data_IF_137963028823
#
_entry.id   IF_137963028823
#
_cell.length_a   1.000
_cell.length_b   1.000
_cell.length_c   1.000
_cell.angle_alpha   90.00
_cell.angle_beta   90.00
_cell.angle_gamma   90.00
#
_symmetry.space_group_name_H-M   'P 1'
#
loop_
_entity.id
_entity.type
_entity.pdbx_description
1 polymer ?
#
# COMPACT_ATOMS: atom_id res chain seq x y z
N UNK A 1 -10.34 4.09 4.36
CA UNK A 1 -10.03 4.29 5.98
C UNK A 1 -9.97 4.70 6.64
N UNK A 2 -9.85 6.18 6.74
CA UNK A 2 -9.86 7.33 7.52
C UNK A 2 -10.99 7.80 7.98
N UNK A 3 -12.53 7.54 8.32
CA UNK A 3 -13.89 7.32 8.55
C UNK A 3 -13.58 7.91 9.74
N UNK A 4 -13.71 9.45 10.20
CA UNK A 4 -13.66 9.46 11.46
C UNK A 4 -14.94 9.52 12.63
N UNK A 5 -16.13 8.99 11.97
CA UNK A 5 -17.49 8.60 12.34
C UNK A 5 -18.25 6.81 12.70
N UNK A 6 -17.92 6.61 14.31
CA UNK A 6 -18.46 5.51 14.15
C UNK A 6 -18.21 4.76 15.97
N UNK A 7 -19.27 5.00 16.69
CA UNK A 7 -18.64 4.26 18.11
C UNK A 7 -17.47 2.60 17.66
N UNK A 8 -16.60 2.79 18.46
CA UNK A 8 -15.59 1.90 17.97
C UNK A 8 -15.74 0.90 19.24
N UNK A 9 -16.79 1.05 20.52
CA UNK A 9 -16.87 -0.23 21.21
C UNK A 9 -17.15 -1.84 21.00
N UNK A 10 -17.98 -2.01 20.05
CA UNK A 10 -18.35 -3.05 19.30
C UNK A 10 -16.83 -3.82 18.84
N UNK A 11 -16.17 -3.15 18.66
CA UNK A 11 -14.81 -4.05 18.05
C UNK A 11 -13.38 -3.96 19.32
N UNK A 12 -14.18 -3.36 20.21
CA UNK A 12 -12.88 -3.45 21.51
C UNK A 12 -12.74 -5.07 21.99
N UNK A 13 -13.78 -5.34 22.12
CA UNK A 13 -13.45 -7.26 22.71
C UNK A 13 -12.44 -7.55 22.21
N UNK A 14 -12.19 -7.46 20.34
CA UNK A 14 -11.36 -8.30 19.86
C UNK A 14 -9.88 -7.86 20.32
N UNK A 15 -9.83 -6.48 20.44
CA UNK A 15 -8.83 -5.73 20.44
C UNK A 15 -7.84 -5.68 21.93
N UNK A 16 -8.39 -5.89 22.72
CA UNK A 16 -8.00 -6.21 24.14
C UNK A 16 -7.20 -6.95 24.54
N UNK A 17 -7.06 -7.89 23.98
CA UNK A 17 -5.88 -8.75 24.15
C UNK A 17 -4.61 -8.34 23.61
N UNK A 18 -4.70 -6.67 23.13
CA UNK A 18 -3.24 -5.90 22.40
C UNK A 18 -2.91 -5.46 23.69
N UNK A 19 -1.36 -5.64 24.35
CA UNK A 19 -0.78 -4.93 25.60
C UNK A 19 0.70 -4.20 25.00
N UNK A 20 0.24 -2.64 24.98
CA UNK A 20 1.61 -2.29 24.86
C UNK A 20 2.17 -1.34 25.58
N UNK A 21 2.17 -1.62 26.59
CA UNK A 21 2.17 -0.16 27.15
C UNK A 21 1.54 1.09 27.37
N UNK A 22 2.43 2.04 27.38
CA UNK A 22 1.72 3.41 27.06
C UNK A 22 1.14 3.95 25.76
N UNK A 23 1.19 2.82 24.66
CA UNK A 23 1.28 2.99 23.54
C UNK A 23 -0.13 1.98 23.38
N UNK A 24 -0.60 1.37 24.30
CA UNK A 24 -1.86 0.34 24.07
C UNK A 24 -3.33 1.00 23.47
N UNK A 25 -3.36 2.07 24.11
CA UNK A 25 -4.98 2.81 23.90
C UNK A 25 -4.99 3.31 22.58
N UNK A 26 -3.39 3.54 21.80
CA UNK A 26 -3.13 3.94 20.08
C UNK A 26 -3.26 3.00 19.38
N UNK A 27 -2.72 1.62 19.96
CA UNK A 27 -2.47 0.81 18.82
C UNK A 27 -3.58 -0.44 18.64
N UNK A 28 -4.66 -0.14 19.90
CA UNK A 28 -5.87 -0.74 20.00
C UNK A 28 -6.65 0.06 19.28
N UNK A 29 -6.55 1.17 19.30
CA UNK A 29 -7.61 2.19 17.90
C UNK A 29 -7.18 1.84 16.80
N UNK A 30 -5.82 1.78 16.28
CA UNK A 30 -5.85 0.90 15.05
C UNK A 30 -6.23 -0.61 14.54
N UNK A 31 -6.40 -1.46 15.94
CA UNK A 31 -7.05 -2.66 15.83
C UNK A 31 -8.43 -2.18 15.34
N UNK A 32 -9.35 -1.71 16.14
CA UNK A 32 -10.37 -1.29 16.13
C UNK A 32 -10.82 -0.79 14.43
N UNK A 33 -10.00 0.07 14.39
CA UNK A 33 -10.34 0.51 12.92
C UNK A 33 -10.13 0.20 11.95
N UNK A 34 -9.04 -1.16 12.16
CA UNK A 34 -8.95 -2.36 11.20
C UNK A 34 -9.94 -3.20 11.09
N UNK A 35 -10.20 -3.68 12.38
CA UNK A 35 -11.75 -4.61 12.07
C UNK A 35 -12.92 -4.18 11.50
N UNK A 36 -13.22 -2.99 11.73
CA UNK A 36 -14.55 -1.85 11.41
C UNK A 36 -14.38 -2.34 9.79
N UNK A 37 -13.05 -1.80 9.00
CA UNK A 37 -12.93 -1.47 7.88
C UNK A 37 -13.22 -3.18 7.45
N UNK A 38 -12.58 -4.40 7.81
CA UNK A 38 -12.77 -5.58 7.16
C UNK A 38 -14.61 -5.92 7.06
N UNK A 39 -15.02 -5.10 8.78
CA UNK A 39 -16.71 -6.01 8.53
C UNK A 39 -17.61 -4.90 7.58
N UNK A 40 -17.39 -3.63 7.37
CA UNK A 40 -17.71 -2.82 7.08
C UNK A 40 -17.70 -2.07 5.64
N UNK A 41 -16.27 -2.23 5.10
CA UNK A 41 -16.09 -1.69 3.64
C UNK A 41 -16.34 -2.34 2.51
N UNK A 42 -17.41 -1.53 2.00
CA UNK A 42 -17.77 -2.09 0.54
C UNK A 42 -16.31 -2.16 -0.81
N UNK A 43 -15.64 -2.11 -0.65
CA UNK A 43 -14.26 -2.15 -0.94
C UNK A 43 -13.91 -3.00 -1.34
N UNK A 44 -13.95 -4.12 -0.23
CA UNK A 44 -13.59 -5.04 0.06
C UNK A 44 -14.82 -6.11 -0.92
N UNK A 45 -16.14 -6.25 -1.03
CA UNK A 45 -16.73 -6.65 -1.55
C UNK A 45 -16.89 -6.44 -3.50
N UNK A 46 -15.82 -5.53 -3.81
CA UNK A 46 -15.78 -6.03 -5.45
C UNK A 46 -14.94 -7.09 -5.86
N UNK A 47 -16.03 -7.36 -7.05
CA UNK A 47 -15.80 -8.53 -8.05
C UNK A 47 -14.76 -7.95 -8.91
N UNK A 48 -13.28 -9.01 -8.91
CA UNK A 48 -12.13 -8.39 -9.83
C UNK A 48 -11.58 -7.22 -9.37
N UNK A 49 -11.54 -6.42 -8.15
CA UNK A 49 -10.95 -5.42 -8.04
C UNK A 49 -9.18 -4.91 -9.16
N UNK A 50 -9.35 -4.04 -9.54
CA UNK A 50 -7.96 -3.28 -10.51
C UNK A 50 -6.85 -3.58 -9.57
N UNK A 51 -7.02 -3.64 -8.19
CA UNK A 51 -5.79 -4.10 -7.34
C UNK A 51 -6.25 -4.49 -6.16
N UNK A 52 -5.66 -4.94 -5.66
CA UNK A 52 -5.87 -5.51 -4.25
C UNK A 52 -5.61 -4.73 -3.11
N UNK A 53 -7.25 -4.87 -2.65
CA UNK A 53 -7.35 -3.74 -1.47
C UNK A 53 -6.64 -4.12 -0.18
N UNK A 54 -7.11 -5.07 -0.06
CA UNK A 54 -6.19 -5.64 1.20
C UNK A 54 -4.50 -5.49 1.51
N UNK A 55 -3.97 -5.34 0.30
CA UNK A 55 -2.87 -4.74 0.52
C UNK A 55 -2.89 -3.37 0.62
N UNK A 56 -3.33 -2.16 0.82
CA UNK A 56 -3.60 -1.04 0.74
C UNK A 56 -3.91 -1.12 2.11
N UNK A 57 -5.04 -1.95 2.63
CA UNK A 57 -5.28 -1.76 3.93
C UNK A 57 -3.98 -2.47 4.97
N UNK A 58 -3.45 -3.29 4.63
CA UNK A 58 -1.82 -3.24 5.14
C UNK A 58 -0.70 -2.21 5.42
N UNK A 59 -0.42 -1.63 4.52
CA UNK A 59 0.35 -0.53 4.04
C UNK A 59 -0.49 0.73 5.17
N UNK A 60 -1.73 0.51 5.19
CA UNK A 60 -2.42 1.89 6.34
C UNK A 60 -2.23 1.25 7.23
N UNK A 61 -2.08 0.22 7.50
CA UNK A 61 -2.11 -0.31 9.43
C UNK A 61 -0.33 0.03 9.36
N UNK A 62 0.66 -0.04 8.63
CA UNK A 62 2.06 0.31 8.75
C UNK A 62 1.93 1.55 8.62
N UNK A 63 1.45 2.51 8.04
CA UNK A 63 1.57 4.01 8.88
C UNK A 63 1.20 4.24 9.82
N UNK A 64 0.24 3.66 10.26
CA UNK A 64 -0.61 3.96 11.23
C UNK A 64 0.15 3.68 12.45
N UNK A 65 0.73 2.42 12.40
CA UNK A 65 1.82 1.95 13.35
C UNK A 65 3.25 2.39 13.35
N UNK A 66 3.73 2.78 12.03
CA UNK A 66 4.82 4.03 12.16
C UNK A 66 4.72 5.30 13.25
N UNK A 67 3.43 5.91 12.86
CA UNK A 67 2.94 7.24 13.27
C UNK A 67 2.94 7.38 15.26
N UNK A 68 2.66 6.52 15.27
CA UNK A 68 3.21 5.39 17.40
C UNK A 68 3.95 4.96 17.52
N UNK A 69 4.98 4.56 17.08
CA UNK A 69 6.40 3.95 17.34
C UNK A 69 7.38 4.56 16.85
N UNK A 70 6.86 5.50 15.80
CA UNK A 70 8.27 6.26 15.29
C UNK A 70 8.95 5.50 14.12
N UNK A 71 9.64 5.65 12.66
CA UNK A 71 9.97 4.96 11.88
C UNK A 71 11.86 4.51 12.63
N UNK A 72 12.46 5.06 13.01
CA UNK A 72 13.73 5.32 12.74
C UNK A 72 14.53 4.74 14.35
N UNK A 73 13.93 3.79 14.73
CA UNK A 73 14.21 2.70 15.89
C UNK A 73 13.29 1.93 16.38
N UNK A 74 12.12 1.95 15.52
CA UNK A 74 10.79 0.69 16.20
C UNK A 74 10.38 0.20 15.24
N UNK A 75 11.24 -0.49 14.01
CA UNK A 75 10.87 -1.64 12.77
C UNK A 75 10.31 -2.81 13.94
N UNK A 76 10.68 -3.23 15.03
CA UNK A 76 10.93 -4.46 15.55
C UNK A 76 8.85 -4.15 16.32
N UNK A 77 9.18 -3.30 16.89
CA UNK A 77 7.84 -2.51 17.27
C UNK A 77 6.97 -2.62 16.24
N UNK A 78 7.00 -2.34 15.47
CA UNK A 78 5.78 -2.06 14.33
C UNK A 78 5.61 -3.23 13.82
N UNK A 79 6.65 -4.13 13.46
CA UNK A 79 6.05 -5.63 13.00
C UNK A 79 5.59 -6.37 14.10
N UNK A 80 5.81 -6.44 15.51
CA UNK A 80 5.57 -6.85 16.35
C UNK A 80 3.53 -6.40 16.89
N UNK A 81 3.77 -5.17 16.50
CA UNK A 81 2.01 -4.56 16.56
C UNK A 81 1.64 -5.10 15.43
N UNK A 82 2.16 -5.57 14.22
CA UNK A 82 1.09 -5.65 13.04
C UNK A 82 0.93 -7.13 13.19
N UNK A 83 1.85 -7.93 14.13
CA UNK A 83 1.54 -9.31 14.70
C UNK A 83 0.73 -9.72 15.34
N UNK A 84 0.43 -9.05 16.14
CA UNK A 84 -0.48 -9.15 17.31
C UNK A 84 -2.16 -8.77 16.17
N UNK A 85 -1.94 -7.84 15.14
CA UNK A 85 -2.86 -7.84 14.61
C UNK A 85 -3.23 -8.91 13.35
N UNK A 86 -2.15 -9.24 13.19
CA UNK A 86 -2.72 -11.28 12.06
C UNK A 86 -3.29 -11.83 13.49
N UNK A 87 -2.29 -12.05 14.65
CA UNK A 87 -3.06 -12.88 15.86
C UNK A 87 -4.95 -12.58 15.97
N UNK A 88 -5.45 -11.25 15.89
CA UNK A 88 -6.39 -10.74 16.20
C UNK A 88 -7.66 -11.18 14.95
N UNK A 89 -6.82 -11.11 13.95
CA UNK A 89 -7.65 -11.61 12.46
C UNK A 89 -7.91 -13.08 12.72
N UNK A 90 -6.69 -13.20 13.05
CA UNK A 90 -6.92 -15.06 13.20
C UNK A 90 -8.13 -15.67 14.32
N UNK A 91 -8.21 -14.98 15.56
CA UNK A 91 -9.20 -14.91 16.32
C UNK A 91 -10.64 -14.60 15.79
N UNK A 92 -10.79 -13.89 14.41
CA UNK A 92 -11.94 -13.62 13.98
C UNK A 92 -12.01 -14.25 12.98
N UNK A 93 -11.31 -14.56 12.26
CA UNK A 93 -11.87 -15.51 10.68
C UNK A 93 -11.18 -17.19 10.51
N UNK A 94 -10.41 -17.03 11.33
CA UNK A 94 -9.72 -18.64 11.18
C UNK A 94 -10.05 -19.56 11.57
N UNK A 95 -11.04 -19.45 12.64
CA UNK A 95 -11.18 -20.47 14.23
C UNK A 95 -12.78 -20.76 13.75
N UNK A 96 -12.42 -22.41 13.44
CA UNK A 96 -13.90 -22.98 13.05
C UNK A 96 -14.85 -22.62 13.95
N UNK A 97 -16.29 -21.74 14.01
CA UNK A 97 -17.30 -21.77 14.28
C UNK A 97 -18.35 -20.59 14.17
N UNK A 98 -17.08 -19.68 13.35
CA UNK A 98 -18.05 -18.65 13.47
C UNK A 98 -17.97 -18.15 11.42
N UNK A 99 -19.23 -18.08 11.27
CA UNK A 99 -19.80 -17.89 9.75
C UNK A 99 -19.79 -16.50 9.22
N UNK A 100 -18.34 -16.28 9.06
CA UNK A 100 -17.71 -15.25 8.21
C UNK A 100 -16.74 -15.18 7.08
N UNK A 101 -17.13 -15.31 5.88
CA UNK A 101 -15.99 -15.83 4.67
C UNK A 101 -14.56 -16.17 5.02
N UNK A 102 -14.26 -16.73 4.95
CA UNK A 102 -13.04 -17.44 4.95
C UNK A 102 -12.21 -16.74 4.06
N UNK A 103 -11.22 -15.84 4.10
CA UNK A 103 -10.38 -15.36 3.48
C UNK A 103 -10.83 -13.71 3.57
N UNK A 104 -11.34 -12.95 4.14
CA UNK A 104 -11.19 -11.36 4.11
C UNK A 104 -10.06 -10.84 4.67
N UNK A 105 -9.23 -10.34 3.68
CA UNK A 105 -7.93 -9.29 4.12
C UNK A 105 -7.46 -10.00 4.61
N UNK A 106 -6.49 -11.31 5.00
CA UNK A 106 -5.45 -11.97 5.87
C UNK A 106 -4.63 -11.07 5.89
N UNK A 107 -4.15 -10.41 6.77
CA UNK A 107 -3.02 -9.17 6.67
C UNK A 107 -1.74 -10.42 6.29
N UNK A 108 -1.07 -10.22 5.51
CA UNK A 108 0.00 -10.41 5.18
C UNK A 108 1.21 -9.59 4.92
N UNK A 109 2.10 -9.86 5.43
CA UNK A 109 3.80 -8.95 5.67
C UNK A 109 4.55 -10.43 5.91
N UNK A 110 4.93 -10.73 4.63
CA UNK A 110 6.55 -11.60 4.78
C UNK A 110 7.63 -10.60 5.33
N UNK A 111 8.65 -11.72 5.70
CA UNK A 111 10.23 -10.67 6.26
C UNK A 111 10.19 -9.64 5.93
N UNK A 112 11.06 -10.19 4.13
CA UNK A 112 11.26 -9.39 3.23
C UNK A 112 10.35 -7.76 3.15
N UNK A 113 8.96 -8.06 3.47
CA UNK A 113 8.08 -6.66 3.51
C UNK A 113 8.58 -6.18 4.05
N UNK A 114 9.10 -6.11 5.43
CA UNK A 114 8.84 -5.28 6.68
C UNK A 114 9.84 -4.30 6.21
N UNK A 115 11.09 -4.57 6.09
CA UNK A 115 12.48 -4.29 5.47
C UNK A 115 12.46 -2.67 4.91
N UNK A 116 11.49 -3.13 3.74
CA UNK A 116 11.58 -2.05 2.97
C UNK A 116 10.45 -1.60 2.41
N UNK A 117 9.51 -1.59 3.20
CA UNK A 117 7.53 -1.78 3.21
C UNK A 117 7.21 -0.08 2.93
N UNK A 118 8.16 0.97 3.25
CA UNK A 118 8.29 1.95 2.28
C UNK A 118 8.26 2.67 1.03
N UNK A 119 9.33 1.82 0.38
CA UNK A 119 9.79 1.83 -0.77
C UNK A 119 8.14 0.44 -1.52
N UNK A 120 8.24 -0.13 -1.08
CA UNK A 120 7.03 -1.48 -1.61
C UNK A 120 5.51 -0.98 -1.56
N UNK A 121 5.35 0.20 -0.44
CA UNK A 121 3.50 0.94 -0.54
C UNK A 121 3.96 1.58 -1.42
N UNK A 122 5.51 2.94 -1.58
CA UNK A 122 5.04 3.96 -3.01
C UNK A 122 5.16 3.06 -3.71
N UNK A 123 5.98 2.40 -4.48
CA UNK A 123 5.45 1.23 -5.34
C UNK A 123 4.04 0.72 -5.99
N UNK A 124 3.12 0.43 -4.39
CA UNK A 124 2.05 0.36 -4.65
C UNK A 124 1.23 1.27 -4.61
N UNK A 125 1.09 2.11 -4.17
CA UNK A 125 0.48 3.78 -4.34
C UNK A 125 0.60 3.88 -5.71
N UNK A 126 1.62 4.06 -7.19
CA UNK A 126 1.65 4.34 -8.09
C UNK A 126 1.44 3.30 -8.95
N UNK A 127 0.79 2.19 -8.66
CA UNK A 127 0.08 1.38 -9.48
C UNK A 127 -1.24 1.28 -9.27
N UNK A 128 -1.65 1.68 -8.32
CA UNK A 128 -3.30 2.33 -7.93
C UNK A 128 -3.48 3.43 -8.59
N UNK A 129 -2.29 4.36 -8.72
CA UNK A 129 -2.81 5.24 -9.10
C UNK A 129 -2.36 5.42 -10.77
N UNK A 130 -1.95 4.27 -11.49
CA UNK A 130 -0.88 4.40 -12.85
C UNK A 130 -2.23 4.30 -13.60
N UNK A 131 -3.03 4.01 -13.58
CA UNK A 131 -4.49 4.40 -14.56
C UNK A 131 -5.03 5.07 -15.20
N UNK A 132 -4.78 6.05 -13.40
CA UNK A 132 -5.79 7.32 -13.74
C UNK A 132 -4.13 8.28 -14.38
N UNK A 133 -3.39 8.19 -13.79
CA UNK A 133 -1.95 8.80 -14.30
C UNK A 133 -2.02 9.12 -15.70
N UNK A 134 -1.81 7.56 -16.27
CA UNK A 134 -1.66 7.50 -17.61
C UNK A 134 -2.55 7.94 -18.60
N UNK A 135 -4.14 7.84 -18.09
CA UNK A 135 -5.22 8.54 -18.29
C UNK A 135 -4.72 10.12 -18.85
N UNK A 136 -4.54 10.66 -17.19
CA UNK A 136 -4.46 12.63 -17.22
C UNK A 136 -3.23 12.66 -18.39
N UNK A 137 -1.95 12.41 -18.60
CA UNK A 137 -0.94 12.24 -19.22
C UNK A 137 -0.92 12.15 -20.86
N UNK A 138 -2.12 11.73 -21.25
CA UNK A 138 -2.56 11.66 -22.37
C UNK A 138 -3.34 12.91 -22.95
N UNK A 139 -4.05 13.43 -21.62
CA UNK A 139 -5.16 14.44 -21.81
C UNK A 139 -4.59 15.87 -22.05
N UNK A 140 -4.00 16.01 -21.01
CA UNK A 140 -3.83 17.57 -20.02
C UNK A 140 -2.01 17.62 -19.62
N UNK A 141 -1.11 17.16 -20.74
CA UNK A 141 0.12 17.46 -19.93
C UNK A 141 1.12 18.50 -20.21
N UNK A 142 0.55 19.74 -20.44
CA UNK A 142 0.56 21.25 -21.11
C UNK A 142 2.20 21.54 -19.54
N UNK A 143 1.96 21.06 -18.93
CA UNK A 143 2.72 21.64 -17.70
C UNK A 143 3.75 20.76 -16.89
N UNK A 144 3.67 19.45 -16.90
CA UNK A 144 4.69 18.14 -16.97
C UNK A 144 4.45 17.59 -15.69
N UNK A 145 3.48 18.47 -15.25
CA UNK A 145 3.33 17.72 -13.30
C UNK A 145 3.02 16.41 -13.40
N UNK A 146 2.78 15.19 -14.32
CA UNK A 146 2.50 13.83 -14.48
C UNK A 146 4.01 13.47 -14.75
N UNK A 147 4.94 13.87 -15.61
CA UNK A 147 6.30 13.70 -15.39
C UNK A 147 7.04 13.75 -14.21
N UNK A 148 6.66 14.84 -13.26
CA UNK A 148 6.83 14.99 -11.89
C UNK A 148 6.73 13.97 -10.73
N UNK A 149 5.52 13.30 -10.89
CA UNK A 149 5.24 12.18 -10.08
C UNK A 149 5.99 10.88 -10.57
N UNK A 150 6.61 10.61 -11.73
CA UNK A 150 7.11 9.52 -12.49
C UNK A 150 8.53 9.56 -12.06
N UNK A 151 9.03 10.98 -12.13
CA UNK A 151 10.55 11.27 -11.45
C UNK A 151 10.73 11.05 -10.00
N UNK A 152 10.08 11.51 -9.37
CA UNK A 152 9.94 11.20 -7.67
C UNK A 152 9.68 9.58 -7.24
N UNK A 153 9.04 8.67 -8.31
CA UNK A 153 9.60 7.20 -8.32
C UNK A 153 10.81 6.86 -8.59
N UNK A 154 11.16 7.56 -9.87
CA UNK A 154 12.66 6.90 -9.89
C UNK A 154 13.27 6.18 -8.59
N UNK A 155 13.49 7.09 -7.70
CA UNK A 155 14.63 6.42 -6.55
C UNK A 155 14.22 5.30 -5.67
N UNK A 156 12.66 4.66 -5.78
CA UNK A 156 11.81 3.81 -5.38
C UNK A 156 11.95 2.69 -6.89
N UNK A 157 11.98 3.28 -8.18
CA UNK A 157 12.51 1.80 -9.43
C UNK A 157 13.69 1.78 -8.96
N UNK A 158 14.93 2.13 -8.75
CA UNK A 158 16.53 2.10 -8.81
C UNK A 158 16.75 1.26 -7.72
N UNK A 159 16.03 1.43 -6.55
CA UNK A 159 16.10 0.43 -5.42
C UNK A 159 15.79 -0.73 -5.84
N UNK A 160 14.32 -0.95 -6.73
CA UNK A 160 14.10 -2.73 -6.93
C UNK A 160 14.34 -3.32 -7.90
N UNK A 161 14.96 -2.04 -8.88
CA UNK A 161 15.98 -2.89 -10.05
C UNK A 161 17.32 -3.50 -9.47
N UNK A 162 18.07 -2.81 -8.27
CA UNK A 162 18.80 -3.36 -7.51
C UNK A 162 18.44 -4.60 -6.84
N UNK A 163 17.79 -4.46 -5.88
CA UNK A 163 17.09 -5.57 -5.10
C UNK A 163 16.55 -7.24 -6.09
N UNK A 164 16.00 -6.80 -6.77
CA UNK A 164 15.60 -7.47 -8.00
C UNK A 164 17.01 -8.21 -8.58
N UNK A 165 17.94 -7.42 -9.33
CA UNK A 165 18.91 -7.74 -9.88
C UNK A 165 19.91 -8.73 -8.57
N UNK A 166 19.69 -8.27 -7.63
CA UNK A 166 20.56 -9.25 -6.51
C UNK A 166 20.18 -10.08 -5.60
N UNK A 167 18.93 -10.31 -5.82
CA UNK A 167 17.98 -11.46 -4.64
C UNK A 167 16.71 -11.33 -5.29
N UNK A 168 16.54 -12.04 -6.38
CA UNK A 168 15.40 -12.38 -7.39
C UNK A 168 14.00 -12.72 -6.49
N UNK A 169 13.97 -13.17 -5.11
CA UNK A 169 13.20 -14.16 -4.38
C UNK A 169 12.87 -13.23 -3.91
N UNK A 170 13.31 -11.89 -3.10
CA UNK A 170 12.56 -10.86 -2.81
C UNK A 170 11.76 -9.79 -3.54
N UNK A 171 11.92 -9.64 -4.87
CA UNK A 171 11.66 -8.67 -6.15
C UNK A 171 10.04 -9.01 -5.77
N UNK A 172 9.33 -7.56 -5.50
CA UNK A 172 8.19 -7.80 -5.27
C UNK A 172 7.40 -7.59 -6.89
N UNK A 173 6.58 -8.91 -6.70
CA UNK A 173 5.56 -9.09 -8.22
C UNK A 173 5.20 -8.22 -8.64
N UNK A 174 4.69 -6.99 -8.11
CA UNK A 174 4.22 -5.91 -8.67
C UNK A 174 5.16 -5.23 -9.20
N UNK A 175 6.11 -4.91 -8.87
CA UNK A 175 7.60 -4.31 -9.58
C UNK A 175 7.66 -4.71 -11.07
N UNK A 176 7.87 -6.05 -11.81
CA UNK A 176 7.92 -6.51 -12.86
C UNK A 176 6.55 -5.81 -13.77
N UNK A 177 5.22 -5.51 -13.28
CA UNK A 177 4.33 -4.60 -13.96
C UNK A 177 4.42 -4.03 -13.93
N UNK A 178 5.24 -2.87 -13.12
CA UNK A 178 5.37 -1.81 -12.62
C UNK A 178 6.67 -1.02 -13.68
N UNK A 179 7.48 -1.74 -13.88
CA UNK A 179 8.73 -1.47 -14.73
C UNK A 179 8.68 -1.98 -16.11
N UNK A 180 7.22 -2.75 -16.52
CA UNK A 180 6.81 -3.12 -18.15
C UNK A 180 5.98 -1.58 -18.62
N UNK A 181 5.23 -1.02 -17.73
CA UNK A 181 4.52 0.11 -17.41
C UNK A 181 5.00 1.76 -17.71
N UNK A 182 6.27 1.44 -17.12
CA UNK A 182 7.18 2.92 -17.09
C UNK A 182 8.08 2.76 -18.07
N UNK A 183 8.93 1.50 -19.07
CA UNK A 183 9.13 1.51 -20.19
C UNK A 183 8.40 2.01 -21.74
N UNK A 184 7.13 1.55 -21.09
CA UNK A 184 5.79 2.23 -22.17
C UNK A 184 5.54 3.12 -22.22
N UNK A 185 5.55 4.32 -21.01
CA UNK A 185 5.69 5.62 -20.70
C UNK A 185 6.73 6.41 -21.32
N UNK A 186 8.00 5.85 -20.84
CA UNK A 186 9.13 6.50 -21.45
C UNK A 186 8.93 6.35 -23.26
N UNK A 187 9.32 5.32 -23.82
CA UNK A 187 8.81 5.66 -25.02
C UNK A 187 7.72 6.09 -25.80
N UNK A 188 6.41 6.48 -25.32
CA UNK A 188 5.78 6.98 -25.21
C UNK A 188 5.83 8.59 -24.98
N UNK A 189 6.78 8.66 -24.51
CA UNK A 189 7.50 10.40 -23.85
C UNK A 189 8.54 10.70 -24.70
N UNK A 190 9.59 9.72 -25.27
CA UNK A 190 10.32 10.32 -26.66
C UNK A 190 9.26 10.52 -27.54
N UNK A 191 8.37 10.03 -28.16
CA UNK A 191 7.81 10.68 -28.97
C UNK A 191 6.68 11.78 -28.79
N UNK A 192 6.63 12.47 -27.11
CA UNK A 192 5.69 13.41 -26.54
C UNK A 192 6.86 15.10 -26.52
N UNK A 193 8.01 14.42 -26.35
CA UNK A 193 8.97 15.55 -25.85
C UNK A 193 9.68 15.47 -28.02
N UNK A 194 9.74 14.78 -28.45
CA UNK A 194 9.93 14.89 -30.12
C UNK A 194 8.86 15.76 -30.72
N UNK A 195 7.96 15.42 -30.27
CA UNK A 195 6.23 16.34 -30.88
C UNK A 195 6.91 17.72 -30.80
N UNK A 196 7.00 18.01 -29.05
CA UNK A 196 7.02 19.51 -28.56
C UNK A 196 7.85 20.10 -29.36
N UNK A 197 9.24 19.46 -29.32
CA UNK A 197 10.44 20.18 -29.98
C UNK A 197 10.13 20.13 -31.31
N UNK A 198 9.98 19.50 -32.56
CA UNK A 198 9.49 19.78 -33.74
C UNK A 198 8.45 21.24 -33.58
N UNK A 199 7.49 21.68 -32.55
CA UNK A 199 6.45 22.44 -32.72
C UNK A 199 7.42 23.79 -32.08
N UNK A 200 8.64 23.75 -31.47
CA UNK A 200 8.96 24.82 -30.96
C UNK A 200 10.34 25.16 -31.66
N UNK A 201 10.36 24.40 -32.78
CA UNK A 201 11.66 24.56 -33.86
C UNK A 201 11.12 25.06 -35.29
N UNK A 202 10.14 25.45 -35.59
CA UNK A 202 9.37 26.38 -36.75
C UNK A 202 8.99 27.80 -36.01
N UNK A 203 9.37 28.39 -35.38
CA UNK A 203 9.37 29.71 -35.00
C UNK A 203 11.00 30.39 -34.48
#
# INVERSE_FOLDING_TARGET
>A
MNKEYNDLSDYSIYCDIIMWGEKENQVKEICKKYIRYLKTSNELNIVNPSYDVCTLLNYWTYVKLTGIFGLENSLYDIELAFGNLQHVWNQIYHYPGKRFNHNKCKPNFETNNHIDWVNRKKLYDYYVDYVTLKYMANIRDDNCDYYKRIKEMQTTFDYFDSLCATDPDKCPPIYKFASHIILKTCYLHYHVIQKWNRQNLLF
#
